data_IF_582941289574
#
_entry.id   IF_582941289574
#
_cell.length_a   1.000
_cell.length_b   1.000
_cell.length_c   1.000
_cell.angle_alpha   90.00
_cell.angle_beta   90.00
_cell.angle_gamma   90.00
#
_symmetry.space_group_name_H-M   'P 1'
#
loop_
_entity.id
_entity.type
_entity.pdbx_description
1 polymer ?
#
# COMPACT_ATOMS: atom_id res chain seq x y z
N UNK A 1 -17.29 16.75 -4.72
CA UNK A 1 -16.36 15.54 -5.24
C UNK A 1 -14.97 15.56 -5.62
N UNK A 2 -14.08 15.51 -5.22
CA UNK A 2 -12.95 15.81 -5.65
C UNK A 2 -12.47 14.49 -6.32
N UNK A 3 -11.66 14.15 -7.49
CA UNK A 3 -11.54 13.01 -8.36
C UNK A 3 -9.92 13.10 -8.51
N UNK A 4 -9.16 12.00 -7.88
CA UNK A 4 -7.55 12.55 -8.08
C UNK A 4 -7.36 10.49 -8.78
N UNK A 5 -6.77 10.90 -9.85
CA UNK A 5 -5.82 9.96 -11.07
C UNK A 5 -4.44 8.89 -10.20
N UNK A 6 -4.50 9.26 -8.89
CA UNK A 6 -2.75 8.88 -8.45
C UNK A 6 -3.20 8.02 -6.64
N UNK A 7 -2.75 6.67 -6.84
CA UNK A 7 -3.19 5.67 -5.83
C UNK A 7 -2.05 5.30 -5.07
N UNK A 8 -0.98 5.92 -5.02
CA UNK A 8 0.15 6.16 -4.26
C UNK A 8 -0.34 5.74 -2.79
N UNK A 9 0.07 4.63 -2.24
CA UNK A 9 -0.34 4.93 -0.43
C UNK A 9 -0.47 6.42 -0.02
N UNK A 10 0.57 7.06 0.07
CA UNK A 10 0.54 8.47 0.49
C UNK A 10 -0.01 9.45 -0.01
N UNK A 11 -0.47 9.59 -1.42
CA UNK A 11 -1.19 10.27 -2.37
C UNK A 11 -2.95 10.22 -1.65
N UNK A 12 -3.28 8.88 -1.23
CA UNK A 12 -4.44 8.44 -0.77
C UNK A 12 -4.96 8.65 0.54
N UNK A 13 -3.92 8.90 1.36
CA UNK A 13 -3.91 8.95 2.42
C UNK A 13 -3.94 11.06 2.73
N UNK A 14 -3.06 11.50 1.98
CA UNK A 14 -3.22 12.98 2.02
C UNK A 14 -4.37 13.34 1.43
N UNK A 15 -4.74 12.77 0.36
CA UNK A 15 -5.61 13.87 -0.64
C UNK A 15 -7.21 13.05 0.32
N UNK A 16 -7.27 12.32 0.99
CA UNK A 16 -8.60 12.21 2.47
C UNK A 16 -8.31 13.55 2.76
N UNK A 17 -7.02 13.86 3.63
CA UNK A 17 -7.14 14.84 4.76
C UNK A 17 -7.32 15.87 4.31
N UNK A 18 -7.07 16.00 2.70
CA UNK A 18 -7.83 17.50 2.03
C UNK A 18 -9.04 17.18 2.15
N UNK A 19 -9.65 16.20 1.60
CA UNK A 19 -11.06 16.23 1.11
C UNK A 19 -11.83 15.36 0.53
N UNK A 20 -11.25 14.55 -0.60
CA UNK A 20 -11.19 14.00 -1.84
C UNK A 20 -11.56 12.68 -1.32
N UNK A 21 -12.62 12.28 -2.15
CA UNK A 21 -13.95 11.37 -1.78
C UNK A 21 -13.88 9.72 -2.49
N UNK A 22 -13.06 10.09 -3.89
CA UNK A 22 -12.90 9.39 -5.05
C UNK A 22 -11.75 9.24 -5.27
N UNK A 23 -11.68 8.10 -6.25
CA UNK A 23 -9.93 7.89 -6.43
C UNK A 23 -9.59 6.35 -7.24
N UNK A 24 -9.27 6.75 -8.48
CA UNK A 24 -9.18 5.43 -9.72
C UNK A 24 -7.90 5.65 -10.20
N UNK A 25 -7.08 4.76 -10.02
CA UNK A 25 -5.47 4.66 -10.75
C UNK A 25 -5.46 2.85 -11.03
N UNK A 26 -4.46 3.09 -12.48
CA UNK A 26 -4.25 1.87 -12.63
C UNK A 26 -2.85 1.25 -11.85
N UNK A 27 -2.17 2.13 -10.90
CA UNK A 27 -1.02 1.55 -10.46
C UNK A 27 -1.24 0.00 -9.44
N UNK A 28 -2.20 0.22 -8.90
CA UNK A 28 -2.12 -1.82 -8.51
C UNK A 28 -1.74 -2.65 -9.69
N UNK A 29 -2.39 -3.15 -10.88
CA UNK A 29 -2.32 -3.07 -11.37
C UNK A 29 -1.00 -3.03 -12.56
N UNK A 30 -0.58 -2.25 -12.83
CA UNK A 30 0.81 -1.56 -13.27
C UNK A 30 1.97 -2.61 -12.50
N UNK A 31 1.82 -1.87 -11.18
CA UNK A 31 2.85 -2.54 -10.26
C UNK A 31 3.08 -4.23 -10.36
N UNK A 32 2.09 -4.70 -10.20
CA UNK A 32 2.02 -6.32 -10.28
C UNK A 32 2.43 -6.63 -11.24
N UNK A 33 2.58 -5.86 -12.44
CA UNK A 33 2.91 -6.50 -13.83
C UNK A 33 4.74 -6.35 -14.09
N UNK A 34 5.39 -5.34 -12.95
CA UNK A 34 6.68 -5.60 -12.49
C UNK A 34 7.04 -6.30 -11.70
N UNK A 35 6.11 -6.81 -10.89
CA UNK A 35 6.52 -7.99 -9.62
C UNK A 35 6.57 -7.03 -8.16
N UNK A 36 6.06 -5.90 -8.40
CA UNK A 36 6.16 -5.20 -7.12
C UNK A 36 4.73 -5.63 -6.45
N UNK A 37 4.76 -5.81 -4.76
CA UNK A 37 3.62 -6.13 -4.30
C UNK A 37 4.13 -4.99 -3.23
N UNK A 38 2.28 -4.73 -3.03
CA UNK A 38 1.66 -3.40 -2.00
C UNK A 38 2.16 -4.00 -0.49
N UNK A 39 2.43 -3.20 0.43
CA UNK A 39 2.82 -3.41 1.67
C UNK A 39 2.21 -2.52 2.81
N UNK A 40 2.14 -2.34 3.93
CA UNK A 40 1.90 -1.22 4.66
C UNK A 40 3.37 -0.48 4.79
N UNK A 41 4.60 -1.23 4.87
CA UNK A 41 6.04 -0.78 5.00
C UNK A 41 6.50 -0.43 3.32
N UNK A 42 5.79 -0.36 2.66
CA UNK A 42 6.16 0.61 0.89
C UNK A 42 5.72 -0.96 -0.13
N UNK A 43 7.16 -1.46 -0.66
CA UNK A 43 6.44 -2.71 -1.74
C UNK A 43 7.68 -3.14 -1.80
N UNK A 44 7.19 -4.81 -2.09
CA UNK A 44 7.92 -5.78 -2.10
C UNK A 44 8.49 -6.07 -3.62
N UNK A 45 9.85 -6.39 -4.14
CA UNK A 45 9.97 -6.59 -5.21
C UNK A 45 10.15 -8.11 -5.51
N UNK A 46 9.09 -8.70 -5.42
CA UNK A 46 8.95 -10.29 -5.82
C UNK A 46 9.88 -10.98 -6.73
N UNK A 47 10.60 -10.39 -7.81
CA UNK A 47 11.41 -10.57 -8.69
C UNK A 47 13.66 -10.83 -7.82
N UNK A 48 13.34 -10.17 -6.91
CA UNK A 48 14.38 -10.06 -6.25
C UNK A 48 15.29 -11.36 -5.71
N UNK A 49 16.03 -11.83 -5.79
CA UNK A 49 16.51 -13.19 -4.87
C UNK A 49 16.67 -13.32 -3.58
N UNK A 50 16.74 -12.18 -2.87
CA UNK A 50 16.05 -12.40 -1.29
C UNK A 50 14.90 -13.03 -1.35
N UNK A 51 13.88 -13.34 -1.87
CA UNK A 51 11.84 -14.10 -1.80
C UNK A 51 12.51 -15.52 -2.51
N UNK A 52 13.68 -15.67 -2.96
CA UNK A 52 13.67 -17.25 -3.41
C UNK A 52 13.33 -18.31 -2.15
N UNK A 53 13.93 -17.91 -0.65
CA UNK A 53 13.57 -18.76 -0.24
C UNK A 53 13.03 -18.26 1.12
N UNK A 54 12.18 -17.12 0.80
CA UNK A 54 11.25 -16.68 1.92
C UNK A 54 10.14 -17.27 1.72
N UNK A 55 9.60 -18.22 2.88
CA UNK A 55 8.09 -18.83 2.62
C UNK A 55 7.33 -18.31 3.02
N UNK A 56 7.60 -16.89 3.93
CA UNK A 56 6.52 -16.11 4.37
C UNK A 56 4.97 -15.63 3.23
N UNK A 57 3.67 -15.22 3.90
CA UNK A 57 3.21 -14.61 2.91
C UNK A 57 3.72 -13.18 2.26
N UNK A 58 3.02 -12.51 1.39
CA UNK A 58 3.83 -11.13 1.35
C UNK A 58 3.21 -10.19 2.44
N UNK A 59 2.20 -10.08 2.93
CA UNK A 59 1.92 -9.60 4.06
C UNK A 59 1.10 -10.91 5.03
N UNK A 60 1.50 -10.95 6.35
CA UNK A 60 0.96 -11.96 7.29
C UNK A 60 -0.46 -10.97 8.36
N UNK A 61 -0.38 -9.83 8.13
CA UNK A 61 -1.65 -9.20 8.11
C UNK A 61 -2.51 -9.41 7.37
N UNK A 62 -2.31 -9.47 6.30
CA UNK A 62 -3.23 -9.60 4.91
C UNK A 62 -4.37 -10.83 4.59
N UNK A 63 -5.50 -10.69 4.39
CA UNK A 63 -6.12 -11.63 4.45
C UNK A 63 -6.54 -12.33 3.01
N UNK A 64 -5.98 -11.78 2.06
CA UNK A 64 -6.21 -11.88 0.70
C UNK A 64 -6.49 -13.40 0.31
N UNK A 65 -6.74 -13.81 -0.62
CA UNK A 65 -6.50 -15.42 -1.25
C UNK A 65 -5.30 -15.38 -1.94
N UNK A 66 -4.47 -14.89 -1.48
CA UNK A 66 -3.17 -14.74 -2.33
C UNK A 66 -2.18 -14.67 -0.96
N UNK A 67 -2.38 -14.22 0.04
CA UNK A 67 -1.59 -14.21 1.24
C UNK A 67 -1.88 -15.51 1.85
N UNK A 68 -2.96 -16.01 1.88
CA UNK A 68 -3.37 -17.43 2.55
C UNK A 68 -3.01 -18.64 2.04
N UNK A 69 -3.00 -18.56 0.62
CA UNK A 69 -2.63 -19.92 -0.40
C UNK A 69 -1.07 -19.74 -0.49
N UNK A 70 -0.25 -18.54 -0.95
CA UNK A 70 0.84 -18.30 -1.62
C UNK A 70 1.98 -17.97 -0.58
N UNK A 71 2.85 -18.33 -0.98
CA UNK A 71 4.46 -17.28 0.24
C UNK A 71 5.44 -16.79 -1.26
N UNK A 72 5.86 -16.08 -0.19
CA UNK A 72 7.03 -14.95 -1.61
C UNK A 72 7.86 -16.10 -2.43
N UNK A 73 8.32 -16.74 -1.76
CA UNK A 73 9.05 -18.03 -2.31
C UNK A 73 8.28 -18.33 -3.76
N UNK A 74 7.05 -18.76 -3.44
CA UNK A 74 6.62 -19.79 -4.31
C UNK A 74 6.28 -18.58 -5.80
N UNK A 75 5.50 -17.25 -5.35
CA UNK A 75 5.57 -16.05 -6.22
C UNK A 75 6.44 -15.91 -7.07
N UNK A 76 7.76 -15.46 -6.91
CA UNK A 76 9.34 -15.27 -7.14
C UNK A 76 9.07 -16.62 -7.90
N UNK A 77 9.27 -17.81 -7.72
CA UNK A 77 9.27 -19.07 -8.49
C UNK A 77 8.20 -18.95 -9.88
N UNK A 78 7.36 -18.66 -9.55
CA UNK A 78 5.95 -18.86 -10.35
C UNK A 78 6.28 -17.21 -11.12
N UNK A 79 7.27 -16.26 -10.86
CA UNK A 79 6.93 -15.16 -11.76
C UNK A 79 7.70 -15.44 -13.35
N UNK A 80 8.67 -16.55 -12.74
CA UNK A 80 9.87 -16.91 -13.92
C UNK A 80 9.40 -17.82 -14.88
N UNK A 81 8.14 -18.56 -14.77
CA UNK A 81 7.36 -19.71 -15.51
C UNK A 81 6.36 -19.63 -15.82
N UNK A 82 5.69 -18.40 -15.22
CA UNK A 82 3.77 -18.46 -15.57
C UNK A 82 3.78 -16.95 -15.20
N UNK A 83 2.67 -16.25 -16.34
CA UNK A 83 2.00 -14.95 -15.95
C UNK A 83 0.86 -15.11 -15.26
N UNK A 84 0.80 -16.09 -14.44
CA UNK A 84 -0.20 -16.47 -13.31
C UNK A 84 0.26 -15.61 -11.79
N UNK A 85 1.61 -15.37 -11.71
CA UNK A 85 2.33 -14.74 -11.08
C UNK A 85 1.66 -13.18 -10.77
N UNK A 86 1.40 -12.61 -11.93
CA UNK A 86 0.74 -11.21 -11.93
C UNK A 86 -0.42 -11.14 -11.39
N UNK A 87 -1.36 -12.05 -12.07
CA UNK A 87 -2.74 -12.14 -11.17
C UNK A 87 -2.95 -12.60 -10.06
N UNK A 88 -2.15 -13.05 -9.23
CA UNK A 88 -1.91 -13.36 -7.88
C UNK A 88 -1.72 -11.95 -7.10
N UNK A 89 -0.78 -11.58 -7.48
CA UNK A 89 -0.01 -9.77 -7.18
C UNK A 89 -1.13 -9.29 -7.37
N UNK A 90 -1.84 -8.93 -8.73
CA UNK A 90 -2.89 -7.90 -9.05
C UNK A 90 -3.52 -8.11 -7.64
N UNK A 91 -4.26 -9.43 -8.23
CA UNK A 91 -5.55 -9.78 -6.39
C UNK A 91 -5.28 -8.90 -4.86
N UNK A 92 -3.67 -9.21 -4.19
CA UNK A 92 -3.27 -8.77 -3.35
C UNK A 92 -3.07 -7.35 -3.16
N UNK A 93 -2.64 -6.54 -4.50
CA UNK A 93 -2.66 -4.79 -4.54
C UNK A 93 -3.75 -4.70 -4.46
N UNK A 94 -4.92 -4.89 -5.18
CA UNK A 94 -6.30 -4.38 -5.22
C UNK A 94 -6.79 -4.47 -3.90
N UNK A 95 -6.98 -5.76 -3.23
CA UNK A 95 -6.55 -6.05 -1.62
C UNK A 95 -6.37 -5.05 -0.73
N UNK A 96 -4.98 -4.83 -1.10
CA UNK A 96 -4.18 -3.90 -0.21
C UNK A 96 -4.51 -2.33 0.01
N UNK A 97 -5.37 -2.20 -1.06
CA UNK A 97 -5.96 -0.72 -1.63
C UNK A 97 -7.27 -0.64 -0.86
N UNK A 98 -7.79 -2.01 -1.23
CA UNK A 98 -9.34 -1.89 -0.43
C UNK A 98 -9.45 -1.92 1.20
N UNK A 99 -8.56 -2.60 1.49
CA UNK A 99 -8.43 -2.25 2.92
C UNK A 99 -7.61 -0.93 3.29
N UNK A 100 -6.58 -0.36 2.77
CA UNK A 100 -6.42 0.91 2.90
C UNK A 100 -7.37 1.93 3.31
N UNK A 101 -8.26 2.09 2.62
CA UNK A 101 -9.62 2.77 2.21
C UNK A 101 -10.60 2.66 3.39
N UNK A 102 -10.80 0.98 3.62
CA UNK A 102 -11.71 0.72 4.50
C UNK A 102 -10.80 1.55 5.81
N UNK A 103 -9.60 1.14 6.51
CA UNK A 103 -9.06 1.77 7.55
C UNK A 103 -8.82 3.30 7.85
N UNK A 104 -8.67 3.93 6.53
CA UNK A 104 -9.00 5.04 6.61
C UNK A 104 -10.55 5.95 6.82
N UNK A 105 -11.42 5.07 6.43
CA UNK A 105 -13.00 5.44 6.88
C UNK A 105 -13.45 5.15 7.77
N UNK A 106 -13.06 4.03 8.51
CA UNK A 106 -12.89 3.81 10.08
C UNK A 106 -12.62 4.70 10.75
N UNK A 107 -11.20 5.08 10.43
CA UNK A 107 -10.50 5.82 11.27
C UNK A 107 -11.11 7.19 11.40
N UNK A 108 -11.97 7.97 10.11
CA UNK A 108 -12.74 9.06 10.18
C UNK A 108 -14.32 8.69 11.42
N UNK A 109 -14.75 7.91 11.46
CA UNK A 109 -16.07 7.53 11.75
C UNK A 109 -15.34 6.98 13.48
N UNK A 110 -14.42 6.72 13.97
CA UNK A 110 -14.09 7.14 15.24
C UNK A 110 -12.81 8.10 15.61
N UNK A 111 -13.09 9.06 15.06
CA UNK A 111 -12.53 10.29 15.25
C UNK A 111 -11.24 10.57 15.77
N UNK A 112 -10.56 9.62 15.24
CA UNK A 112 -8.55 9.42 15.10
C UNK A 112 -8.22 9.46 14.06
N UNK A 113 -8.34 10.36 13.05
CA UNK A 113 -8.15 10.03 11.64
C UNK A 113 -6.74 10.87 11.72
N UNK A 114 -6.21 11.95 12.35
CA UNK A 114 -5.29 12.04 12.69
C UNK A 114 -3.91 11.33 12.66
N UNK A 115 -4.15 10.53 14.12
CA UNK A 115 -2.94 9.35 14.61
C UNK A 115 -3.33 8.00 13.82
N UNK A 116 -4.03 8.00 12.87
CA UNK A 116 -4.30 7.04 11.75
C UNK A 116 -3.20 7.48 10.93
N UNK A 117 -2.91 8.63 10.36
CA UNK A 117 -2.11 9.49 9.03
C UNK A 117 -0.51 9.42 9.67
N UNK A 118 -0.37 9.53 11.17
CA UNK A 118 0.48 9.56 11.77
C UNK A 118 1.51 8.19 11.68
N UNK A 119 0.31 7.18 12.24
CA UNK A 119 1.08 5.98 12.20
C UNK A 119 1.25 5.13 10.89
N UNK A 120 0.25 5.86 9.95
CA UNK A 120 0.60 5.42 8.40
C UNK A 120 1.58 5.77 7.73
N UNK A 121 2.13 7.26 7.74
CA UNK A 121 3.67 7.72 7.69
C UNK A 121 4.64 6.87 8.09
N UNK A 122 4.46 6.95 9.62
CA UNK A 122 5.92 6.22 10.28
C UNK A 122 5.87 4.41 9.81
N UNK A 123 4.69 3.98 9.37
CA UNK A 123 5.19 2.29 8.86
C UNK A 123 5.52 2.26 7.65
N UNK A 124 5.19 3.50 6.72
CA UNK A 124 5.50 3.97 5.07
C UNK A 124 7.20 3.98 5.07
N UNK A 125 7.35 5.17 6.34
CA UNK A 125 8.59 5.27 5.70
C UNK A 125 9.73 4.72 7.31
N UNK A 126 9.65 3.52 7.68
CA UNK A 126 10.84 3.41 8.77
C UNK A 126 12.12 4.02 8.81
N UNK A 127 12.34 4.56 10.03
CA UNK A 127 13.67 4.72 10.54
C UNK A 127 15.16 4.98 9.79
N UNK A 128 14.84 6.07 8.89
CA UNK A 128 15.98 7.02 8.34
C UNK A 128 15.45 7.67 6.81
N UNK A 129 14.14 7.54 6.60
CA UNK A 129 13.72 8.25 5.55
C UNK A 129 13.08 9.80 5.64
N UNK A 130 13.35 10.46 5.04
CA UNK A 130 12.63 11.83 5.54
C UNK A 130 11.29 11.45 4.63
N UNK A 131 10.00 12.31 5.75
CA UNK A 131 8.84 12.20 4.98
C UNK A 131 9.07 13.31 3.50
N UNK A 132 8.24 12.88 2.19
CA UNK A 132 8.47 13.55 1.43
C UNK A 132 7.28 15.19 1.55
N UNK A 133 8.37 16.34 1.54
CA UNK A 133 8.15 17.74 2.06
C UNK A 133 6.14 17.87 1.40
N UNK A 134 6.20 17.68 0.64
CA UNK A 134 5.30 17.66 -0.03
C UNK A 134 4.04 17.29 0.72
N UNK A 135 4.04 16.31 1.24
CA UNK A 135 3.24 15.70 1.86
C UNK A 135 3.26 16.18 3.35
N UNK A 136 4.19 16.37 3.97
CA UNK A 136 4.32 17.32 5.12
C UNK A 136 3.80 18.74 5.36
N UNK A 137 3.93 19.54 4.22
CA UNK A 137 3.15 20.93 3.81
C UNK A 137 1.69 20.50 3.66
N UNK A 138 1.23 19.69 3.09
CA UNK A 138 -0.08 19.07 2.86
C UNK A 138 -1.13 18.98 3.86
N UNK A 139 0.17 17.98 4.70
CA UNK A 139 -0.69 17.90 6.32
C UNK A 139 -0.63 18.66 7.50
N UNK A 140 0.06 19.83 6.98
CA UNK A 140 0.41 20.97 8.06
C UNK A 140 -0.47 21.99 7.61
N UNK A 141 -1.21 22.23 6.32
CA UNK A 141 -2.43 22.84 5.83
C UNK A 141 -3.52 22.81 6.48
N UNK A 142 -3.90 21.39 6.87
CA UNK A 142 -5.18 20.64 7.67
C UNK A 142 -4.90 20.20 9.01
N UNK A 143 -3.78 21.04 9.65
CA UNK A 143 -3.66 20.59 11.13
C UNK A 143 -3.28 19.44 11.63
N UNK A 144 -3.06 18.62 10.25
CA UNK A 144 -1.93 16.70 11.25
C UNK A 144 -0.60 17.41 10.92
N UNK A 145 -0.33 17.15 12.28
CA UNK A 145 1.56 17.59 12.37
C UNK A 145 2.00 16.23 12.03
N UNK A 146 2.94 15.64 11.63
CA UNK A 146 4.01 15.04 11.43
C UNK A 146 4.86 14.81 12.16
N UNK A 147 5.53 14.84 13.83
CA UNK A 147 6.39 14.03 14.70
C UNK A 147 7.10 13.20 13.95
#
# INVERSE_FOLDING_TARGET
>A
MMFVRRSYAVDLVVCVALGCDMFDCVFPTRTARFGSALVPWGSLQIKQKQYAKDFQPIDPECECPTCKRHSRAYLHALFKSDTAAMHHITIHNISYQLTLMRSVRQSIIEQRFPEFVQNFMRRMFSSGETYPGWAVDALASVNITLE
#
